data_IF_935442489966
#
_entry.id   IF_935442489966
#
_cell.length_a   1.000
_cell.length_b   1.000
_cell.length_c   1.000
_cell.angle_alpha   90.00
_cell.angle_beta   90.00
_cell.angle_gamma   90.00
#
_symmetry.space_group_name_H-M   'P 1'
#
loop_
_entity.id
_entity.type
_entity.pdbx_description
1 polymer ?
#
# COMPACT_ATOMS: atom_id res chain seq x y z
N UNK A 1 -17.11 -0.94 6.52
CA UNK A 1 -16.65 -0.73 4.95
C UNK A 1 -15.80 -2.38 4.82
N UNK A 2 -16.05 -2.69 3.11
CA UNK A 2 -15.50 -3.75 2.80
C UNK A 2 -14.37 -3.26 1.86
N UNK A 3 -13.21 -3.70 1.97
CA UNK A 3 -11.99 -3.38 1.23
C UNK A 3 -11.44 -4.29 0.00
N UNK A 4 -11.01 -4.29 -1.00
CA UNK A 4 -10.46 -4.87 -1.85
C UNK A 4 -9.14 -4.45 -2.01
N UNK A 5 -7.80 -4.66 -1.73
CA UNK A 5 -6.43 -4.46 -2.33
C UNK A 5 -6.07 -5.00 -3.45
N UNK A 6 -5.71 -4.56 -4.41
CA UNK A 6 -5.07 -4.75 -6.01
C UNK A 6 -3.91 -4.59 -6.35
N UNK A 7 -3.14 -5.30 -6.79
CA UNK A 7 -1.53 -5.50 -7.19
C UNK A 7 -0.34 -5.85 -6.23
N UNK A 8 0.35 -4.38 -6.01
CA UNK A 8 1.35 -5.15 -5.53
C UNK A 8 1.45 -6.28 -4.59
N UNK A 9 2.45 -6.70 -4.11
CA UNK A 9 3.37 -7.49 -3.03
C UNK A 9 4.69 -7.41 -3.09
N UNK A 10 5.33 -7.36 -1.95
CA UNK A 10 6.58 -7.32 -2.15
C UNK A 10 6.97 -8.35 -0.62
N UNK A 11 8.04 -9.17 -0.54
CA UNK A 11 9.05 -9.29 0.85
C UNK A 11 10.26 -8.01 1.48
N UNK A 12 10.15 -7.61 2.07
CA UNK A 12 10.74 -6.67 2.90
C UNK A 12 11.70 -7.51 3.79
N UNK A 13 13.36 -7.80 3.07
CA UNK A 13 14.15 -7.90 3.69
C UNK A 13 15.18 -7.39 4.86
N UNK A 14 14.98 -7.94 6.00
CA UNK A 14 15.77 -6.93 6.78
C UNK A 14 17.18 -7.99 7.64
N UNK A 15 17.78 -7.59 6.12
CA UNK A 15 19.48 -8.42 6.05
C UNK A 15 19.93 -8.12 7.50
N UNK A 16 20.12 -7.63 8.43
CA UNK A 16 20.93 -7.20 9.39
C UNK A 16 19.67 -8.21 10.62
N UNK A 17 18.77 -8.44 10.26
CA UNK A 17 18.29 -9.35 11.45
C UNK A 17 17.76 -10.94 10.40
N UNK A 18 18.18 -11.33 9.81
CA UNK A 18 17.98 -12.20 9.12
C UNK A 18 16.14 -12.98 8.87
N UNK A 19 15.47 -11.95 8.85
CA UNK A 19 14.16 -12.02 8.45
C UNK A 19 13.45 -11.26 7.51
N UNK A 20 12.70 -11.92 6.90
CA UNK A 20 11.60 -11.22 5.83
C UNK A 20 10.42 -10.68 6.23
N UNK A 21 10.13 -10.01 5.66
CA UNK A 21 8.32 -9.74 5.74
C UNK A 21 7.42 -9.62 4.81
N UNK A 22 6.54 -10.13 5.13
CA UNK A 22 4.88 -9.59 3.87
C UNK A 22 4.93 -8.60 3.78
N UNK A 23 4.89 -7.93 2.97
CA UNK A 23 4.65 -6.25 2.41
C UNK A 23 4.31 -6.06 0.72
N UNK A 24 4.64 -4.77 0.41
CA UNK A 24 3.70 -4.21 -0.54
C UNK A 24 2.10 -3.92 -0.81
N UNK A 25 2.17 -2.07 -0.73
CA UNK A 25 0.93 -1.06 -0.63
C UNK A 25 -0.24 -1.76 -0.61
N UNK A 26 -0.72 -2.79 -1.52
CA UNK A 26 -1.76 -3.11 -1.62
C UNK A 26 -2.28 -4.21 -0.77
N UNK A 27 -1.31 -4.79 -0.69
CA UNK A 27 -1.66 -6.42 0.76
C UNK A 27 -1.53 -5.64 1.81
N UNK A 28 -0.30 -4.49 1.90
CA UNK A 28 -0.57 -4.20 3.50
C UNK A 28 -1.56 -3.32 3.92
N UNK A 29 -1.73 -2.51 3.14
CA UNK A 29 -3.80 -1.87 3.05
C UNK A 29 -5.08 -2.67 3.53
N UNK A 30 -4.89 -4.05 2.67
CA UNK A 30 -5.61 -4.82 3.04
C UNK A 30 -5.67 -5.88 4.43
N UNK A 31 -4.48 -5.69 4.91
CA UNK A 31 -4.51 -6.33 6.42
C UNK A 31 -4.58 -5.56 7.00
N UNK A 32 -3.68 -4.30 6.59
CA UNK A 32 -4.46 -2.90 7.63
C UNK A 32 -5.76 -2.69 7.99
N UNK A 33 -6.17 -2.33 6.82
CA UNK A 33 -7.93 -2.12 7.05
C UNK A 33 -8.50 -2.98 7.68
N UNK A 34 -8.09 -4.15 7.66
CA UNK A 34 -9.18 -5.15 8.43
C UNK A 34 -9.24 -5.32 9.73
N UNK A 35 -7.55 -5.09 10.63
CA UNK A 35 -6.80 -4.97 11.34
C UNK A 35 -7.14 -3.47 12.27
N UNK A 36 -8.10 -2.04 11.21
CA UNK A 36 -8.58 -1.28 12.34
C UNK A 36 -10.21 -1.33 12.23
N UNK A 37 -10.60 -2.46 11.57
CA UNK A 37 -11.99 -2.73 11.84
C UNK A 37 -12.85 -2.60 10.84
N UNK A 38 -12.45 -3.00 9.55
CA UNK A 38 -12.95 -3.46 8.08
C UNK A 38 -13.75 -4.61 8.73
N UNK A 39 -15.10 -4.28 7.95
CA UNK A 39 -15.93 -5.97 8.13
C UNK A 39 -15.56 -6.76 7.38
N UNK A 40 -14.79 -7.06 6.26
CA UNK A 40 -14.62 -7.34 5.16
C UNK A 40 -13.55 -7.12 4.15
N UNK A 41 -12.30 -7.84 4.44
CA UNK A 41 -11.16 -7.19 3.26
C UNK A 41 -11.19 -8.29 2.48
N UNK A 42 -10.10 -8.20 1.26
CA UNK A 42 -9.72 -9.40 -0.08
C UNK A 42 -8.34 -8.86 -0.16
N UNK A 43 -7.55 -9.78 -0.71
CA UNK A 43 -6.56 -9.31 -1.71
C UNK A 43 -6.76 -10.28 -3.14
N UNK A 44 -6.66 -9.28 -4.11
CA UNK A 44 -5.66 -10.18 -5.34
C UNK A 44 -5.25 -9.10 -6.51
N UNK A 45 -3.79 -10.47 -5.96
CA UNK A 45 -2.46 -9.97 -6.81
C UNK A 45 -1.82 -11.19 -6.78
N UNK A 46 -1.02 -11.51 -7.25
CA UNK A 46 -0.06 -12.46 -7.57
C UNK A 46 1.37 -12.97 -6.78
N UNK A 47 0.74 -14.35 -6.12
CA UNK A 47 2.25 -14.37 -5.45
C UNK A 47 2.88 -15.28 -6.21
N UNK A 48 4.16 -15.96 -5.84
CA UNK A 48 5.07 -16.66 -6.30
C UNK A 48 4.54 -18.58 -5.41
N UNK A 49 4.72 -19.44 -6.35
CA UNK A 49 4.96 -21.09 -5.85
C UNK A 49 6.20 -21.42 -4.71
N UNK A 50 7.31 -20.07 -4.54
CA UNK A 50 7.75 -20.69 -3.61
C UNK A 50 7.44 -20.74 -2.43
N UNK A 51 8.67 -21.00 -1.01
CA UNK A 51 8.64 -20.87 0.03
C UNK A 51 7.91 -19.55 0.20
N UNK A 52 8.66 -18.36 0.21
CA UNK A 52 8.10 -17.46 0.70
C UNK A 52 6.44 -16.93 0.66
N UNK A 53 6.34 -17.26 -1.07
CA UNK A 53 5.03 -17.16 -1.39
C UNK A 53 3.95 -17.68 -0.65
N UNK A 54 4.32 -19.29 -0.34
CA UNK A 54 3.32 -19.79 0.69
C UNK A 54 3.49 -19.12 2.00
N UNK A 55 4.70 -18.60 2.49
CA UNK A 55 4.02 -18.08 3.72
C UNK A 55 3.38 -16.82 3.57
N UNK A 56 3.70 -16.15 2.65
CA UNK A 56 2.62 -14.51 2.20
C UNK A 56 1.35 -15.30 2.34
N UNK A 57 1.00 -16.00 1.70
CA UNK A 57 -0.77 -16.78 1.27
C UNK A 57 -1.39 -17.13 2.66
N UNK A 58 -0.32 -17.73 3.95
CA UNK A 58 -0.33 -18.11 5.01
C UNK A 58 -0.76 -16.71 5.88
N UNK A 59 -0.21 -15.91 5.82
CA UNK A 59 0.35 -14.71 6.62
C UNK A 59 -1.09 -14.00 6.34
N UNK A 60 -1.63 -13.56 5.19
CA UNK A 60 -3.15 -13.00 4.74
C UNK A 60 -4.19 -13.77 5.43
N UNK A 61 -4.39 -15.10 5.47
CA UNK A 61 -5.11 -15.87 5.57
C UNK A 61 -4.97 -15.98 7.33
N UNK A 62 -4.24 -15.91 8.04
CA UNK A 62 -4.37 -15.94 9.34
C UNK A 62 -4.97 -14.31 9.91
N UNK A 63 -4.30 -13.36 8.87
CA UNK A 63 -4.80 -12.11 9.07
C UNK A 63 -6.47 -11.86 8.37
N UNK A 64 -6.94 -13.20 8.48
CA UNK A 64 -8.37 -12.92 8.14
C UNK A 64 -8.64 -11.87 6.93
N UNK A 65 -7.98 -12.29 5.76
CA UNK A 65 -8.23 -11.19 4.42
C UNK A 65 -8.27 -12.19 3.34
N UNK A 66 -9.62 -11.83 2.70
CA UNK A 66 -9.71 -13.13 1.54
C UNK A 66 -8.91 -13.17 0.13
N UNK A 67 -8.15 -14.56 -0.09
CA UNK A 67 -7.63 -15.07 -1.05
C UNK A 67 -8.07 -15.45 -1.98
N UNK A 68 -9.39 -16.24 -2.09
CA UNK A 68 -10.05 -16.79 -2.89
C UNK A 68 -9.03 -16.31 -4.39
N UNK A 69 -9.12 -15.05 -4.60
CA UNK A 69 -8.53 -14.28 -5.75
C UNK A 69 -7.25 -14.36 -6.02
N UNK A 70 -6.68 -14.21 -5.15
CA UNK A 70 -5.10 -15.00 -5.44
C UNK A 70 -4.58 -15.34 -6.05
N UNK A 71 -3.63 -14.80 -7.42
CA UNK A 71 -3.40 -15.75 -7.97
C UNK A 71 -1.64 -16.47 -7.64
N UNK A 72 -1.54 -17.62 -8.19
CA UNK A 72 0.04 -18.41 -7.81
C UNK A 72 0.65 -18.48 -8.91
N UNK A 73 1.76 -17.73 -9.23
CA UNK A 73 2.67 -17.73 -10.64
C UNK A 73 3.87 -18.99 -9.95
N UNK A 74 4.18 -19.48 -10.96
CA UNK A 74 5.71 -20.63 -11.09
C UNK A 74 6.71 -19.76 -11.20
N UNK A 75 7.52 -19.33 -10.34
CA UNK A 75 8.47 -18.54 -9.95
C UNK A 75 8.82 -17.45 -8.47
N UNK A 76 9.45 -17.34 -8.32
CA UNK A 76 10.30 -16.52 -7.20
C UNK A 76 9.61 -15.24 -7.04
N UNK A 77 9.20 -15.20 -5.35
CA UNK A 77 8.98 -13.69 -4.56
C UNK A 77 9.69 -12.76 -4.94
N UNK A 78 8.88 -12.03 -5.35
CA UNK A 78 9.95 -10.29 -5.32
C UNK A 78 10.83 -9.71 -3.80
N UNK A 79 11.35 -9.27 -3.76
CA UNK A 79 12.36 -8.95 -2.45
C UNK A 79 12.73 -7.37 -2.35
N UNK A 80 12.58 -7.04 -1.50
CA UNK A 80 13.60 -5.43 -1.25
C UNK A 80 14.56 -5.75 -0.16
N UNK A 81 15.96 -5.13 0.18
CA UNK A 81 17.01 -5.60 0.82
C UNK A 81 16.52 -4.23 1.40
N UNK A 82 16.82 -4.02 2.76
CA UNK A 82 17.24 -3.68 3.94
C UNK A 82 18.29 -3.50 4.56
N UNK A 83 19.65 -2.47 4.45
CA UNK A 83 20.23 -3.36 5.77
C UNK A 83 20.31 -1.91 6.35
N UNK A 84 21.38 -1.50 6.86
CA UNK A 84 21.80 -0.72 8.13
C UNK A 84 22.67 0.48 7.30
N UNK A 85 23.12 1.50 7.47
CA UNK A 85 24.17 2.74 7.41
C UNK A 85 25.08 2.74 8.07
N UNK A 86 25.77 3.54 7.66
CA UNK A 86 27.07 3.87 9.02
C UNK A 86 26.63 4.33 10.02
N UNK A 87 25.27 5.46 9.88
CA UNK A 87 24.96 5.73 11.19
C UNK A 87 24.17 4.50 12.04
N UNK A 88 23.74 3.29 11.72
CA UNK A 88 22.82 2.71 11.61
C UNK A 88 21.44 2.94 11.58
N UNK A 89 21.29 3.84 10.43
CA UNK A 89 19.81 3.95 10.38
C UNK A 89 19.14 3.34 8.65
N UNK A 90 18.52 3.04 8.55
CA UNK A 90 18.01 1.75 7.79
C UNK A 90 17.76 2.22 6.00
N UNK A 91 18.24 1.71 5.71
CA UNK A 91 18.10 1.91 4.00
C UNK A 91 18.05 0.89 3.11
N UNK A 92 17.50 1.04 2.02
CA UNK A 92 17.28 -0.16 0.30
C UNK A 92 18.61 -0.01 -0.01
N UNK A 93 18.85 -1.48 -0.09
CA UNK A 93 19.89 -1.68 -1.02
C UNK A 93 20.03 -2.47 -2.33
N UNK A 94 18.95 -2.89 -2.08
CA UNK A 94 18.19 -2.92 -4.19
C UNK A 94 17.19 -4.11 -3.71
N UNK A 95 16.91 -4.70 -4.79
CA UNK A 95 15.96 -6.11 -4.49
C UNK A 95 16.45 -7.29 -5.43
N UNK A 96 15.53 -7.88 -5.37
CA UNK A 96 16.34 -9.33 -6.19
C UNK A 96 15.58 -9.53 -7.67
N UNK A 97 15.76 -8.02 -8.32
CA UNK A 97 15.57 -7.85 -9.65
C UNK A 97 14.15 -8.59 -10.43
N UNK A 98 13.85 -8.21 -12.03
CA UNK A 98 13.05 -8.46 -12.87
C UNK A 98 12.75 -10.00 -12.94
N UNK A 99 13.24 -11.10 -12.71
CA UNK A 99 12.94 -12.48 -12.56
C UNK A 99 11.32 -12.81 -11.84
N UNK A 100 11.38 -11.73 -10.66
CA UNK A 100 10.16 -12.18 -9.87
C UNK A 100 8.73 -12.30 -10.81
N UNK A 101 7.89 -13.00 -10.18
CA UNK A 101 6.62 -13.10 -10.70
C UNK A 101 5.46 -12.19 -10.62
N UNK A 102 6.02 -11.23 -9.34
CA UNK A 102 5.21 -9.67 -9.75
C UNK A 102 6.02 -9.44 -10.82
N UNK A 103 7.14 -9.12 -11.64
CA UNK A 103 7.55 -8.51 -12.82
C UNK A 103 7.37 -9.47 -14.59
N UNK A 104 7.33 -10.57 -14.12
CA UNK A 104 6.81 -11.88 -14.93
C UNK A 104 5.35 -11.55 -15.41
N UNK A 105 4.44 -11.52 -14.44
CA UNK A 105 3.12 -11.75 -14.38
C UNK A 105 2.65 -10.40 -14.71
N UNK A 106 1.56 -9.95 -15.30
CA UNK A 106 0.99 -8.87 -15.28
C UNK A 106 -0.93 -9.69 -14.79
N UNK A 107 -1.69 -8.68 -13.73
CA UNK A 107 -2.50 -9.59 -13.44
C UNK A 107 -4.26 -8.93 -14.02
N UNK A 108 -4.48 -9.95 -15.32
CA UNK A 108 -5.82 -9.57 -15.86
C UNK A 108 -6.57 -10.16 -15.22
N UNK A 109 -7.70 -9.17 -14.98
CA UNK A 109 -8.90 -9.76 -14.27
C UNK A 109 -9.85 -10.05 -15.63
N UNK A 110 -10.52 -11.23 -14.71
CA UNK A 110 -11.72 -12.28 -15.63
C UNK A 110 -13.20 -11.54 -15.36
N UNK A 111 -14.18 -11.47 -15.98
CA UNK A 111 -15.81 -11.12 -15.46
C UNK A 111 -15.68 -11.73 -14.02
N UNK A 112 -15.63 -12.72 -13.47
CA UNK A 112 -15.51 -12.79 -12.00
C UNK A 112 -14.95 -12.25 -10.94
N UNK A 113 -13.75 -12.04 -11.65
CA UNK A 113 -13.03 -10.67 -10.48
C UNK A 113 -13.42 -9.33 -10.67
N UNK A 114 -13.82 -9.29 -11.25
CA UNK A 114 -14.84 -7.87 -11.84
C UNK A 114 -16.25 -7.64 -10.89
N UNK A 115 -16.48 -9.25 -11.03
CA UNK A 115 -17.78 -9.19 -10.11
C UNK A 115 -17.72 -9.04 -8.75
N UNK A 116 -16.17 -9.83 -8.69
CA UNK A 116 -15.92 -9.69 -7.14
C UNK A 116 -15.79 -8.79 -6.67
N UNK A 117 -14.87 -7.88 -7.03
CA UNK A 117 -14.33 -6.38 -6.74
C UNK A 117 -15.57 -5.68 -6.50
N UNK A 118 -16.73 -5.63 -7.33
CA UNK A 118 -18.04 -4.96 -6.88
C UNK A 118 -18.57 -5.54 -5.90
N UNK A 119 -18.27 -6.33 -5.07
CA UNK A 119 -19.24 -6.34 -3.53
C UNK A 119 -18.30 -5.88 -3.14
N UNK A 120 -16.98 -5.03 -3.10
CA UNK A 120 -16.43 -3.83 -2.52
C UNK A 120 -16.83 -2.73 -2.23
N UNK A 121 -16.81 -2.01 -1.10
CA UNK A 121 -17.02 -0.11 -1.01
C UNK A 121 -16.07 0.63 -1.59
N UNK A 122 -14.94 0.03 -1.62
CA UNK A 122 -13.70 0.91 -1.70
C UNK A 122 -12.46 -0.14 -2.33
N UNK A 123 -11.69 0.23 -3.63
CA UNK A 123 -10.71 -0.81 -4.32
C UNK A 123 -9.81 0.18 -3.85
N UNK A 124 -8.44 -0.57 -3.19
CA UNK A 124 -7.38 0.13 -3.12
C UNK A 124 -5.97 -0.57 -4.01
N UNK A 125 -5.47 0.32 -4.14
CA UNK A 125 -4.06 -0.01 -5.58
C UNK A 125 -3.20 1.18 -5.33
N UNK A 126 -2.16 0.79 -5.96
CA UNK A 126 -0.69 1.93 -5.52
C UNK A 126 -0.53 2.30 -7.40
N UNK A 127 0.03 3.13 -7.80
CA UNK A 127 1.27 3.31 -9.08
C UNK A 127 2.10 2.09 -9.25
N UNK A 128 2.57 1.69 -8.36
CA UNK A 128 3.57 0.00 -8.60
C UNK A 128 2.77 -0.66 -8.78
N UNK A 129 1.48 -0.90 -8.52
CA UNK A 129 0.70 -2.56 -8.56
C UNK A 129 0.58 -2.87 -10.23
N UNK A 130 1.52 -1.55 -11.39
CA UNK A 130 1.24 -2.25 -12.60
C UNK A 130 -0.44 -2.62 -13.56
N UNK A 131 -1.27 -1.97 -12.60
CA UNK A 131 -2.89 -2.45 -13.07
C UNK A 131 -2.78 -0.94 -14.29
N UNK A 132 -3.74 -1.49 -15.28
CA UNK A 132 -3.50 -0.61 -16.59
C UNK A 132 -5.04 0.19 -16.20
N UNK A 133 -4.90 1.34 -16.99
CA UNK A 133 -5.82 2.38 -17.05
C UNK A 133 -7.31 1.77 -17.45
N UNK A 134 -7.44 1.14 -18.00
CA UNK A 134 -8.62 0.40 -18.62
C UNK A 134 -9.46 -0.25 -17.54
N UNK A 135 -8.47 -1.15 -17.11
CA UNK A 135 -9.12 -2.03 -16.08
C UNK A 135 -9.28 -1.06 -14.94
N UNK A 136 -8.47 0.21 -14.48
CA UNK A 136 -8.95 0.73 -13.51
C UNK A 136 -10.32 1.28 -13.82
N UNK A 137 -10.66 2.03 -14.72
CA UNK A 137 -11.81 2.64 -15.30
C UNK A 137 -13.16 1.86 -15.09
N UNK A 138 -12.81 0.52 -15.12
CA UNK A 138 -14.24 -0.68 -15.52
C UNK A 138 -13.90 -0.86 -14.31
N UNK A 139 -12.74 -0.58 -12.90
CA UNK A 139 -13.25 -1.03 -11.66
C UNK A 139 -14.04 0.64 -10.80
N UNK A 140 -14.02 1.36 -11.08
CA UNK A 140 -14.51 2.93 -10.54
C UNK A 140 -15.56 2.68 -11.17
N UNK A 141 -16.76 2.29 -12.02
CA UNK A 141 -17.97 2.26 -12.48
C UNK A 141 -19.03 1.45 -11.49
N UNK A 142 -17.78 0.63 -10.42
CA UNK A 142 -18.64 -0.76 -9.47
C UNK A 142 -18.57 -0.14 -8.14
N UNK A 143 -17.55 0.49 -7.83
CA UNK A 143 -16.29 0.53 -6.62
C UNK A 143 -16.03 2.05 -6.63
N UNK A 144 -16.13 2.61 -5.30
CA UNK A 144 -14.53 3.64 -5.21
C UNK A 144 -13.67 2.95 -5.08
N UNK A 145 -12.72 4.13 -6.26
CA UNK A 145 -11.22 3.67 -6.52
C UNK A 145 -10.42 4.53 -5.26
N UNK A 146 -9.39 4.09 -4.47
CA UNK A 146 -8.49 4.49 -3.91
C UNK A 146 -6.89 3.87 -4.69
N UNK A 147 -5.88 5.37 -5.00
CA UNK A 147 -4.79 5.22 -5.61
C UNK A 147 -3.62 5.60 -4.82
N UNK A 148 -2.85 4.86 -4.14
CA UNK A 148 -1.68 5.26 -3.46
C UNK A 148 -0.69 5.58 -4.50
N UNK A 149 0.26 7.16 -4.47
CA UNK A 149 0.83 7.56 -5.59
C UNK A 149 2.13 7.27 -5.29
N UNK A 150 2.65 7.01 -4.13
CA UNK A 150 4.31 7.13 -3.50
C UNK A 150 4.50 8.28 -3.33
N UNK A 151 5.81 8.76 -3.58
CA UNK A 151 6.73 9.98 -3.10
C UNK A 151 7.41 10.21 -5.00
N UNK A 152 7.06 9.40 -5.60
CA UNK A 152 8.14 9.66 -7.12
C UNK A 152 6.59 9.16 -7.88
N UNK A 153 5.91 8.48 -7.99
CA UNK A 153 5.09 7.82 -9.09
C UNK A 153 3.72 8.89 -8.95
N UNK A 154 3.46 10.18 -8.91
CA UNK A 154 3.01 11.60 -9.29
C UNK A 154 3.30 12.72 -10.28
N UNK A 155 2.93 13.28 -10.91
CA UNK A 155 2.95 14.23 -12.32
C UNK A 155 1.58 14.78 -12.27
N UNK A 156 1.79 16.26 -13.16
CA UNK A 156 0.77 16.73 -13.27
C UNK A 156 -0.20 16.00 -14.19
N UNK A 157 0.74 14.96 -15.42
CA UNK A 157 0.16 14.50 -16.57
C UNK A 157 -1.05 13.12 -16.10
N UNK A 158 -0.29 12.07 -15.31
CA UNK A 158 -0.46 10.99 -14.88
C UNK A 158 -2.15 11.46 -14.02
N UNK A 159 -1.62 12.06 -13.19
CA UNK A 159 -2.52 12.60 -12.19
C UNK A 159 -3.88 12.67 -12.76
N UNK A 160 -4.03 13.82 -13.71
CA UNK A 160 -4.93 14.56 -14.59
C UNK A 160 -5.36 13.29 -15.39
N UNK A 161 -4.81 12.17 -16.03
CA UNK A 161 -5.32 11.33 -16.76
C UNK A 161 -6.25 10.20 -15.82
N UNK A 162 -5.87 10.28 -14.35
CA UNK A 162 -6.34 8.91 -13.56
C UNK A 162 -7.41 9.99 -12.48
N UNK A 163 -7.63 10.97 -12.57
CA UNK A 163 -8.37 12.16 -11.87
C UNK A 163 -10.12 11.72 -11.81
N UNK A 164 -10.31 11.50 -13.29
CA UNK A 164 -11.51 10.89 -13.55
C UNK A 164 -12.66 9.72 -13.05
N UNK A 165 -11.31 8.63 -12.61
CA UNK A 165 -11.61 7.70 -11.92
C UNK A 165 -11.10 7.23 -10.93
N UNK A 166 -10.58 8.03 -10.41
CA UNK A 166 -10.24 8.36 -8.64
C UNK A 166 -11.14 8.88 -7.35
N UNK A 167 -11.72 8.26 -6.86
CA UNK A 167 -12.54 9.03 -5.22
C UNK A 167 -11.31 9.50 -4.49
N UNK A 168 -9.95 8.60 -4.26
CA UNK A 168 -9.48 8.75 -3.62
C UNK A 168 -8.26 8.89 -3.89
N UNK A 169 -7.06 9.90 -3.90
CA UNK A 169 -5.90 10.15 -4.28
C UNK A 169 -4.98 10.42 -2.82
N UNK A 170 -3.83 9.72 -2.85
CA UNK A 170 -2.82 9.39 -1.67
C UNK A 170 -1.17 9.54 -2.11
N UNK A 171 -0.97 10.50 -1.92
CA UNK A 171 0.67 11.09 -1.76
C UNK A 171 1.47 10.90 -0.85
N UNK A 172 2.91 10.83 -0.88
CA UNK A 172 3.73 11.11 0.23
C UNK A 172 4.94 12.09 -0.31
N UNK A 173 4.64 13.14 0.25
CA UNK A 173 5.14 14.67 0.10
C UNK A 173 6.72 14.54 0.68
N UNK A 174 6.86 13.45 1.08
CA UNK A 174 8.58 13.62 1.18
C UNK A 174 9.30 14.86 1.75
N UNK A 175 10.24 15.87 1.31
CA UNK A 175 10.51 16.65 1.54
C UNK A 175 9.72 17.93 1.34
N UNK A 176 8.82 17.74 0.15
CA UNK A 176 8.26 19.00 -0.35
C UNK A 176 7.74 19.67 0.98
N UNK A 177 7.76 21.33 0.58
CA UNK A 177 7.09 22.01 1.50
C UNK A 177 5.17 22.35 1.14
N UNK A 178 4.86 22.59 2.87
CA UNK A 178 3.79 22.91 2.52
C UNK A 178 2.93 23.46 1.20
N UNK A 179 3.41 24.74 1.19
CA UNK A 179 3.33 25.14 -0.39
C UNK A 179 2.70 24.34 -1.37
N UNK A 180 4.26 23.91 -1.52
CA UNK A 180 4.02 22.72 -2.63
C UNK A 180 3.42 21.72 -3.36
N UNK A 181 3.13 21.28 -2.01
CA UNK A 181 1.98 20.08 -1.54
C UNK A 181 0.49 20.99 -1.97
N UNK A 182 0.33 22.02 -1.22
CA UNK A 182 -1.32 22.44 -1.24
C UNK A 182 -0.99 23.28 -2.75
N UNK A 183 -0.40 23.75 -3.47
CA UNK A 183 -0.02 23.85 -4.77
C UNK A 183 -0.58 22.39 -5.82
N UNK A 184 0.00 21.28 -5.16
CA UNK A 184 -0.42 20.48 -6.16
C UNK A 184 -1.98 19.69 -6.29
N UNK A 185 -1.93 19.50 -4.37
CA UNK A 185 -3.67 19.32 -3.98
C UNK A 185 -4.45 19.67 -4.58
N UNK A 186 -4.12 21.16 -5.15
CA UNK A 186 -5.14 21.75 -5.50
C UNK A 186 -5.43 21.63 -7.09
N UNK A 187 -4.24 21.61 -7.50
CA UNK A 187 -4.66 21.00 -8.94
C UNK A 187 -5.13 19.37 -9.21
N UNK A 188 -4.57 18.61 -8.29
CA UNK A 188 -5.07 17.14 -8.75
C UNK A 188 -6.72 17.59 -7.67
N UNK A 189 -6.96 18.07 -7.43
CA UNK A 189 -8.87 17.95 -6.63
C UNK A 189 -9.37 19.08 -7.98
N UNK A 190 -8.88 20.19 -8.85
CA UNK A 190 -9.32 20.64 -9.82
C UNK A 190 -9.27 20.18 -10.96
N UNK A 191 -8.52 18.71 -11.26
CA UNK A 191 -8.47 17.87 -11.98
C UNK A 191 -9.70 16.65 -11.57
N UNK A 192 -10.67 16.90 -10.78
CA UNK A 192 -12.02 16.18 -10.31
C UNK A 192 -11.97 15.35 -8.88
N UNK A 193 -10.18 15.22 -8.36
CA UNK A 193 -10.58 14.02 -7.58
C UNK A 193 -10.74 14.77 -6.49
N UNK A 194 -12.10 13.56 -5.63
CA UNK A 194 -12.59 14.24 -4.36
C UNK A 194 -12.13 14.32 -3.45
N UNK A 195 -11.08 13.52 -2.84
CA UNK A 195 -10.30 13.44 -1.70
C UNK A 195 -9.16 13.18 -2.55
N UNK A 196 -8.27 14.00 -2.28
CA UNK A 196 -6.70 14.32 -2.03
C UNK A 196 -6.12 14.82 -0.95
N UNK A 197 -4.88 13.57 -0.52
CA UNK A 197 -4.61 13.34 0.62
C UNK A 197 -3.04 13.48 0.46
N UNK A 198 -2.09 14.15 1.44
CA UNK A 198 -0.57 13.97 1.31
C UNK A 198 -0.21 13.39 2.76
N UNK A 199 0.57 12.63 2.79
CA UNK A 199 0.97 11.88 4.62
C UNK A 199 2.75 12.77 4.01
N UNK A 200 3.12 13.41 5.22
CA UNK A 200 4.19 14.63 5.53
C UNK A 200 5.06 13.87 6.54
N UNK A 201 4.85 12.78 7.04
CA UNK A 201 5.73 12.17 7.92
C UNK A 201 5.41 12.36 9.10
N UNK A 202 6.31 12.96 10.40
CA UNK A 202 6.72 14.13 11.37
C UNK A 202 5.93 14.99 11.41
N UNK A 203 5.46 15.51 10.15
CA UNK A 203 4.96 16.52 9.71
C UNK A 203 3.64 16.84 9.61
N UNK A 204 2.53 15.35 9.64
CA UNK A 204 1.72 15.13 9.94
C UNK A 204 0.75 15.24 8.43
N UNK A 205 -0.31 15.44 8.23
CA UNK A 205 -0.83 15.17 7.14
C UNK A 205 -2.01 16.38 6.55
N UNK A 206 -1.96 16.56 5.10
CA UNK A 206 -2.92 17.19 4.51
C UNK A 206 -3.37 16.94 3.64
N UNK A 207 -4.54 18.34 3.06
CA UNK A 207 -5.25 17.54 1.45
C UNK A 207 -6.42 18.46 1.39
N UNK A 208 -7.21 18.08 0.31
CA UNK A 208 -8.05 18.56 0.53
C UNK A 208 -9.57 17.60 -0.47
N UNK A 209 -10.83 18.16 0.81
CA UNK A 209 -11.62 17.25 0.62
C UNK A 209 -12.77 18.25 0.28
N UNK A 210 -13.76 18.03 -1.01
CA UNK A 210 -14.41 18.71 -1.25
C UNK A 210 -14.32 20.33 -1.67
N UNK A 211 -13.16 20.40 -2.01
CA UNK A 211 -12.90 21.73 -2.10
C UNK A 211 -12.18 22.41 -1.33
N UNK A 212 -12.12 22.04 0.32
CA UNK A 212 -11.72 22.62 1.21
C UNK A 212 -10.43 21.95 1.38
N UNK A 213 -9.81 22.84 2.35
CA UNK A 213 -8.29 22.32 2.12
C UNK A 213 -8.10 22.01 4.45
N UNK A 214 -7.75 21.25 4.16
CA UNK A 214 -7.34 20.58 6.26
C UNK A 214 -6.09 20.21 6.19
N UNK A 215 -5.77 20.43 7.73
CA UNK A 215 -4.37 19.89 7.97
C UNK A 215 -4.48 19.43 9.37
N UNK A 216 -3.90 18.00 9.58
CA UNK A 216 -3.89 17.37 10.83
C UNK A 216 -1.96 17.02 11.25
N UNK A 217 -2.33 17.13 12.32
CA UNK A 217 -0.83 16.78 12.87
C UNK A 217 -0.34 16.13 12.89
N UNK A 218 0.70 15.17 12.81
CA UNK A 218 1.65 13.76 13.51
C UNK A 218 1.02 13.32 14.45
N UNK A 219 0.86 12.09 15.31
CA UNK A 219 1.23 11.61 16.16
C UNK A 219 2.47 11.48 16.67
N UNK A 220 3.27 12.26 17.45
CA UNK A 220 4.49 12.21 17.98
C UNK A 220 5.07 10.99 18.96
N UNK A 221 5.86 9.73 18.25
CA UNK A 221 6.45 8.57 18.81
C UNK A 221 7.72 8.37 18.39
N UNK A 222 8.42 7.68 19.43
CA UNK A 222 9.79 6.96 18.64
C UNK A 222 9.67 5.61 18.23
N UNK A 223 10.09 5.37 16.88
CA UNK A 223 9.31 4.63 16.16
C UNK A 223 10.91 3.47 16.00
N UNK A 224 10.17 1.97 16.10
CA UNK A 224 10.76 1.35 15.66
C UNK A 224 11.38 0.83 14.18
N UNK A 225 9.98 0.91 14.16
CA UNK A 225 9.66 1.10 12.21
C UNK A 225 9.04 2.08 11.76
N UNK A 226 9.35 2.31 10.29
CA UNK A 226 8.55 3.12 9.74
C UNK A 226 7.94 2.71 8.50
N UNK A 227 8.58 1.52 8.09
CA UNK A 227 7.69 0.89 7.04
C UNK A 227 6.27 0.85 7.09
N UNK A 228 5.58 0.61 6.26
CA UNK A 228 4.15 0.56 6.20
C UNK A 228 3.19 1.86 7.06
N UNK A 229 3.60 2.71 7.31
CA UNK A 229 3.23 3.66 7.92
C UNK A 229 2.44 4.58 6.91
N UNK A 230 3.16 5.01 5.70
CA UNK A 230 1.99 5.19 4.80
C UNK A 230 0.79 4.27 4.39
N UNK A 231 0.66 3.01 4.45
CA UNK A 231 -0.28 1.96 4.50
C UNK A 231 -1.13 1.75 5.48
N UNK A 232 -1.13 1.96 6.42
CA UNK A 232 -1.74 1.87 7.84
C UNK A 232 -2.28 3.34 8.04
N UNK A 233 -1.59 4.69 7.56
CA UNK A 233 -2.40 5.54 7.50
C UNK A 233 -3.32 5.67 6.29
N UNK A 234 -3.28 5.05 5.02
CA UNK A 234 -4.66 4.80 4.00
C UNK A 234 -5.61 3.78 4.11
N UNK A 235 -4.81 2.97 4.57
CA UNK A 235 -5.98 1.75 5.65
C UNK A 235 -6.79 1.87 6.66
N UNK A 236 -6.53 2.96 7.78
CA UNK A 236 -7.25 3.92 8.77
C UNK A 236 -8.00 5.16 8.08
N UNK A 237 -7.42 5.78 7.32
CA UNK A 237 -8.05 6.77 6.49
C UNK A 237 -9.27 6.45 6.34
N UNK A 238 -9.15 5.79 4.92
CA UNK A 238 -10.26 5.17 4.12
C UNK A 238 -11.40 4.52 5.17
N UNK A 239 -10.81 3.78 6.52
CA UNK A 239 -11.60 3.44 7.50
C UNK A 239 -12.87 4.31 7.90
N UNK A 240 -12.14 5.18 8.65
CA UNK A 240 -12.41 6.32 9.54
C UNK A 240 -13.51 7.14 8.69
N UNK A 241 -13.04 7.91 7.19
CA UNK A 241 -13.82 8.24 6.44
C UNK A 241 -15.28 7.78 6.24
N UNK A 242 -15.33 6.55 5.89
CA UNK A 242 -15.75 5.74 5.33
C UNK A 242 -17.39 5.35 7.27
N UNK A 243 -16.97 4.94 8.23
CA UNK A 243 -17.49 4.89 9.40
C UNK A 243 -18.24 6.55 9.56
N UNK A 244 -17.24 7.64 9.49
CA UNK A 244 -17.47 8.78 10.43
C UNK A 244 -18.55 9.89 9.33
N UNK A 245 -18.46 9.11 8.29
CA UNK A 245 -19.97 10.21 6.93
C UNK A 245 -19.00 10.97 6.35
N UNK A 246 -17.60 10.76 5.92
CA UNK A 246 -16.76 11.72 5.20
C UNK A 246 -16.27 12.63 5.27
N UNK A 247 -15.88 12.57 6.68
CA UNK A 247 -14.86 13.64 7.57
C UNK A 247 -13.68 13.52 6.77
N UNK A 248 -12.45 14.04 6.12
CA UNK A 248 -11.44 13.63 6.08
C UNK A 248 -10.60 14.47 7.08
N UNK A 249 -10.64 15.28 7.77
CA UNK A 249 -10.14 15.82 8.95
C UNK A 249 -9.79 15.03 9.96
N UNK A 250 -11.15 14.24 10.55
CA UNK A 250 -11.39 13.21 11.15
C UNK A 250 -10.27 11.79 10.96
N UNK A 251 -10.61 11.40 9.73
CA UNK A 251 -9.98 10.45 9.37
C UNK A 251 -8.67 10.44 9.13
N UNK A 252 -8.10 11.66 8.76
CA UNK A 252 -6.47 11.63 9.20
C UNK A 252 -5.97 12.19 10.76
N UNK A 253 -6.54 12.35 11.70
CA UNK A 253 -6.25 12.43 12.78
C UNK A 253 -6.30 10.77 13.38
N UNK A 254 -7.15 10.26 13.12
CA UNK A 254 -7.42 8.59 13.22
C UNK A 254 -6.22 7.88 12.54
N UNK A 255 -6.23 7.90 11.66
CA UNK A 255 -4.93 7.83 10.76
C UNK A 255 -3.61 7.58 11.47
N UNK A 256 -3.36 9.20 11.94
CA UNK A 256 -2.34 9.40 11.97
C UNK A 256 -1.73 8.32 13.48
N UNK A 257 -2.51 8.14 14.24
CA UNK A 257 -2.77 7.35 15.47
C UNK A 257 -2.09 5.71 15.18
N UNK A 258 -3.03 5.62 13.87
CA UNK A 258 -2.89 4.01 13.53
C UNK A 258 -1.56 3.66 12.68
N UNK A 259 -1.27 4.88 12.24
CA UNK A 259 0.21 5.03 11.41
C UNK A 259 1.24 4.78 12.67
N UNK A 260 1.27 5.64 13.67
CA UNK A 260 2.23 5.78 14.55
C UNK A 260 2.25 4.30 15.53
N UNK A 261 1.16 3.78 15.42
CA UNK A 261 1.06 2.55 16.17
C UNK A 261 2.09 1.15 15.50
N UNK A 262 1.72 1.63 14.10
CA UNK A 262 2.41 0.58 12.92
C UNK A 262 3.72 0.81 13.00
N UNK A 263 4.01 1.84 13.33
CA UNK A 263 6.00 2.47 13.35
C UNK A 263 6.43 1.09 15.00
N UNK A 264 5.43 0.86 15.60
CA UNK A 264 6.44 0.07 16.61
C UNK A 264 6.71 -1.04 16.92
N UNK A 265 6.08 -1.69 15.69
CA UNK A 265 7.27 -3.19 15.16
C UNK A 265 7.61 -3.38 13.91
N UNK A 266 8.53 -4.30 13.41
CA UNK A 266 9.18 -4.39 12.10
C UNK A 266 7.97 -5.04 11.68
N UNK A 267 8.17 -4.82 10.21
CA UNK A 267 7.21 -4.92 9.04
C UNK A 267 5.92 -3.53 8.57
N UNK A 268 5.56 -3.74 7.66
CA UNK A 268 3.80 -3.45 8.20
C UNK A 268 2.81 -4.15 8.63
N UNK A 269 2.94 -5.32 8.73
CA UNK A 269 1.91 -6.00 9.63
C UNK A 269 2.68 -6.67 10.37
N UNK A 270 4.08 -7.07 10.21
CA UNK A 270 4.76 -8.48 11.09
C UNK A 270 4.97 -9.71 10.01
N UNK A 271 4.41 -11.00 10.81
CA UNK A 271 4.48 -12.20 10.38
C UNK A 271 6.40 -12.63 9.35
N UNK A 272 6.81 -12.25 10.48
CA UNK A 272 8.91 -12.66 9.74
C UNK A 272 8.45 -13.53 9.42
N UNK A 273 9.67 -14.10 8.73
CA UNK A 273 10.00 -15.73 8.11
C UNK A 273 11.71 -15.70 7.94
N UNK A 274 12.12 -16.88 8.62
CA UNK A 274 13.73 -16.49 8.35
C UNK A 274 14.20 -16.63 7.13
N UNK A 275 15.33 -16.12 7.09
CA UNK A 275 16.22 -15.55 5.60
C UNK A 275 16.48 -17.52 5.54
N UNK A 276 16.66 -18.03 6.34
CA UNK A 276 17.25 -19.95 6.03
C UNK A 276 16.10 -20.12 5.94
N UNK A 277 14.67 -20.46 5.78
CA UNK A 277 14.07 -21.22 5.49
C UNK A 277 13.22 -20.48 4.37
N UNK A 278 13.32 -19.21 4.07
CA UNK A 278 12.95 -18.64 2.69
C UNK A 278 13.69 -19.05 1.50
N UNK A 279 15.07 -19.76 1.41
CA UNK A 279 16.13 -20.20 0.48
C UNK A 279 16.26 -19.22 -0.67
N UNK A 280 15.91 -18.07 -0.63
CA UNK A 280 16.53 -17.07 -1.21
C UNK A 280 18.15 -16.53 -1.13
N UNK A 281 18.56 -17.08 -0.15
CA UNK A 281 19.79 -17.16 0.46
C UNK A 281 21.01 -18.18 -0.21
N UNK A 282 20.00 -19.54 -0.63
CA UNK A 282 21.11 -20.27 -0.94
C UNK A 282 21.42 -19.74 -2.31
N UNK A 283 23.14 -19.90 -1.70
CA UNK A 283 24.23 -19.37 -2.82
C UNK A 283 23.86 -19.87 -4.29
N UNK A 284 24.45 -18.75 -5.11
CA UNK A 284 24.75 -18.92 -6.79
C UNK A 284 26.17 -20.12 -6.48
N UNK A 285 26.71 -21.06 -7.56
CA UNK A 285 26.89 -21.76 -7.85
C UNK A 285 28.15 -21.49 -6.96
N UNK A 286 28.85 -22.72 -6.48
CA UNK A 286 30.46 -22.80 -5.78
C UNK A 286 30.49 -23.84 -7.51
N UNK A 287 31.08 -22.78 -8.21
CA UNK A 287 32.24 -23.45 -8.55
C UNK A 287 33.84 -22.24 -9.01
#
# INVERSE_FOLDING_TARGET
>A
MKLLGLGDNVFDAYLFRDELYPGGNAANVSVLARRIGAEYTGYLGVLADDPPGCHFLAALREESVEVSRVRIGVGKSACNYIVLDDHGDRTFSGNNGKETVQNLFSLHLTPQDLAYAAAFDVIHTSIHSGISNAVLGGLSRRADLSMDFSNDGFTHTNVAELAPILRFAFFSAGERSLEEVHTFAKYAADCGIPQVIFTMGTRGACGISQGQFWQADACVIQPVDALGAGDAFIAAFLYTFWENGGSALLAAEQAAHFAADCCLHYGAFGHPLSLAESGLLSTGPQN
#
